data_IF_858630242074
#
_entry.id   IF_858630242074
#
_cell.length_a   1.000
_cell.length_b   1.000
_cell.length_c   1.000
_cell.angle_alpha   90.00
_cell.angle_beta   90.00
_cell.angle_gamma   90.00
#
_symmetry.space_group_name_H-M   'P 1'
#
loop_
_entity.id
_entity.type
_entity.pdbx_description
1 polymer ?
#
# COMPACT_ATOMS: atom_id res chain seq x y z
N UNK A 1 -23.29 -75.22 -36.31
CA UNK A 1 -22.89 -74.52 -36.78
C UNK A 1 -23.21 -73.04 -36.26
N UNK A 2 -22.75 -72.79 -35.23
CA UNK A 2 -23.35 -71.63 -34.04
C UNK A 2 -22.77 -71.23 -33.13
N UNK A 3 -21.50 -72.19 -32.87
CA UNK A 3 -20.39 -71.06 -31.35
C UNK A 3 -19.33 -70.65 -32.18
N UNK A 4 -18.61 -70.50 -33.35
CA UNK A 4 -17.54 -70.26 -33.62
C UNK A 4 -18.24 -68.57 -34.68
N UNK A 5 -19.61 -68.37 -34.49
CA UNK A 5 -19.74 -67.09 -35.05
C UNK A 5 -19.70 -66.21 -33.44
N UNK A 6 -20.46 -66.69 -32.42
CA UNK A 6 -20.04 -66.20 -30.98
C UNK A 6 -19.13 -65.92 -30.62
N UNK A 7 -18.15 -66.59 -30.67
CA UNK A 7 -16.82 -66.09 -30.01
C UNK A 7 -16.05 -65.36 -30.84
N UNK A 8 -16.04 -64.95 -32.30
CA UNK A 8 -15.28 -63.88 -32.84
C UNK A 8 -16.24 -62.44 -32.99
N UNK A 9 -17.64 -62.80 -32.51
CA UNK A 9 -18.15 -61.18 -32.30
C UNK A 9 -17.64 -60.92 -30.94
N UNK A 10 -18.00 -61.48 -29.97
CA UNK A 10 -16.96 -61.43 -28.53
C UNK A 10 -15.34 -60.94 -28.38
N UNK A 11 -14.63 -61.74 -29.19
CA UNK A 11 -13.41 -61.03 -29.02
C UNK A 11 -13.34 -59.54 -29.96
N UNK A 12 -13.75 -59.59 -30.58
CA UNK A 12 -13.28 -58.16 -31.95
C UNK A 12 -14.20 -56.78 -30.56
N UNK A 13 -15.16 -57.10 -29.64
CA UNK A 13 -15.70 -56.21 -28.99
C UNK A 13 -14.68 -56.23 -27.85
N UNK A 14 -13.68 -57.25 -27.56
CA UNK A 14 -12.80 -57.04 -25.68
C UNK A 14 -11.78 -56.29 -26.55
N UNK A 15 -11.42 -56.40 -28.50
CA UNK A 15 -10.44 -55.67 -28.39
C UNK A 15 -10.20 -54.44 -28.57
N UNK A 16 -11.75 -54.14 -29.20
CA UNK A 16 -12.00 -52.59 -28.99
C UNK A 16 -12.14 -51.52 -27.79
N UNK A 17 -12.99 -52.74 -26.94
CA UNK A 17 -12.52 -52.05 -25.44
C UNK A 17 -11.44 -51.90 -24.67
N UNK A 18 -9.78 -52.79 -25.14
CA UNK A 18 -9.11 -52.61 -24.49
C UNK A 18 -8.04 -51.81 -25.32
N UNK A 19 -8.98 -51.31 -26.67
CA UNK A 19 -7.94 -50.33 -27.67
C UNK A 19 -8.48 -48.75 -26.69
N UNK A 20 -9.73 -48.87 -26.39
CA UNK A 20 -10.01 -47.51 -25.92
C UNK A 20 -9.68 -47.04 -24.08
N UNK A 21 -9.18 -48.23 -23.41
CA UNK A 21 -8.98 -48.01 -22.31
C UNK A 21 -7.58 -48.33 -22.39
N UNK A 22 -6.38 -48.45 -23.39
CA UNK A 22 -5.02 -48.36 -23.80
C UNK A 22 -4.77 -46.50 -23.97
N UNK A 23 -6.20 -46.18 -24.84
CA UNK A 23 -5.88 -44.41 -25.21
C UNK A 23 -6.43 -43.77 -24.07
N UNK A 24 -6.55 -44.46 -22.65
CA UNK A 24 -7.21 -43.60 -21.60
C UNK A 24 -6.44 -43.39 -20.46
N UNK A 25 -4.82 -44.22 -21.05
CA UNK A 25 -3.80 -44.42 -19.76
C UNK A 25 -2.52 -44.17 -20.71
N UNK A 26 -2.19 -43.35 -21.31
CA UNK A 26 -1.24 -42.56 -21.56
C UNK A 26 -0.80 -41.76 -20.50
N UNK A 27 -0.10 -41.92 -19.71
CA UNK A 27 0.44 -41.23 -18.45
C UNK A 27 0.41 -39.93 -18.78
N UNK A 28 -0.27 -38.86 -18.40
CA UNK A 28 -0.19 -37.16 -18.15
C UNK A 28 0.97 -37.37 -16.70
N UNK A 29 2.21 -37.60 -17.99
CA UNK A 29 3.29 -36.63 -17.89
C UNK A 29 3.00 -35.42 -17.43
N UNK A 30 2.47 -34.95 -16.29
CA UNK A 30 2.40 -33.14 -16.45
C UNK A 30 3.95 -33.23 -16.55
N UNK A 31 4.11 -33.03 -17.81
CA UNK A 31 5.28 -32.02 -18.39
C UNK A 31 4.29 -30.22 -18.19
N UNK A 32 4.72 -29.41 -17.33
CA UNK A 32 4.46 -28.49 -16.73
C UNK A 32 5.30 -27.70 -17.73
N UNK A 33 4.85 -27.15 -18.69
CA UNK A 33 5.28 -26.17 -19.90
C UNK A 33 6.04 -25.51 -18.47
N UNK A 34 7.73 -25.63 -18.51
CA UNK A 34 8.08 -24.26 -17.84
C UNK A 34 7.87 -23.34 -18.78
N UNK A 35 6.56 -22.40 -18.87
CA UNK A 35 6.64 -21.04 -19.26
C UNK A 35 7.53 -20.27 -19.00
N UNK A 36 8.54 -20.11 -20.30
CA UNK A 36 9.64 -19.46 -20.52
C UNK A 36 9.29 -18.09 -19.57
N UNK A 37 9.77 -17.86 -18.81
CA UNK A 37 8.81 -16.62 -18.33
C UNK A 37 9.61 -15.36 -18.97
N UNK A 38 8.90 -14.61 -19.80
CA UNK A 38 10.04 -13.89 -20.86
C UNK A 38 9.84 -12.50 -19.50
N UNK A 39 10.13 -12.23 -19.42
CA UNK A 39 10.73 -10.86 -18.92
C UNK A 39 10.45 -9.97 -19.28
N UNK A 40 9.36 -9.27 -19.15
CA UNK A 40 8.44 -8.13 -20.29
C UNK A 40 8.90 -7.06 -19.64
N UNK A 41 9.48 -7.01 -18.23
CA UNK A 41 10.19 -5.55 -17.68
C UNK A 41 11.48 -4.95 -18.55
N UNK A 42 12.06 -6.02 -19.53
CA UNK A 42 12.95 -5.18 -20.45
C UNK A 42 12.59 -4.42 -21.36
N UNK A 43 13.29 -3.28 -21.26
CA UNK A 43 13.02 -1.98 -21.85
C UNK A 43 14.40 -2.02 -22.91
N UNK A 44 14.01 -1.39 -24.04
CA UNK A 44 15.04 -0.67 -25.44
C UNK A 44 15.35 0.57 -24.73
N UNK A 45 16.34 1.09 -25.24
CA UNK A 45 16.59 2.35 -24.99
C UNK A 45 15.72 3.37 -25.72
N UNK A 46 15.26 3.17 -26.92
CA UNK A 46 14.28 3.77 -27.91
C UNK A 46 12.99 3.89 -26.95
N UNK A 47 12.74 2.43 -26.30
CA UNK A 47 11.12 2.72 -25.34
C UNK A 47 11.15 3.47 -24.33
N UNK A 48 12.51 3.44 -23.29
CA UNK A 48 13.09 4.28 -22.63
C UNK A 48 12.39 6.02 -22.88
N UNK A 49 13.39 6.08 -23.79
CA UNK A 49 13.75 7.76 -24.46
C UNK A 49 12.17 8.19 -25.23
N UNK A 50 11.20 7.13 -25.10
CA UNK A 50 9.87 7.79 -25.84
C UNK A 50 8.66 7.79 -24.22
N UNK A 51 8.74 6.94 -23.82
CA UNK A 51 8.48 7.04 -22.55
C UNK A 51 8.47 8.48 -21.40
N UNK A 52 9.43 8.53 -21.40
CA UNK A 52 10.23 9.53 -20.66
C UNK A 52 10.05 10.99 -21.13
N UNK A 53 9.84 10.85 -22.42
CA UNK A 53 9.40 12.17 -23.24
C UNK A 53 7.46 12.28 -23.07
N UNK A 54 7.31 11.29 -22.97
CA UNK A 54 5.60 11.27 -22.97
C UNK A 54 5.89 11.83 -21.77
N UNK A 55 5.90 11.32 -20.81
CA UNK A 55 5.80 11.58 -19.35
C UNK A 55 6.63 13.30 -19.19
N UNK A 56 7.46 13.98 -19.85
CA UNK A 56 7.77 15.24 -19.92
C UNK A 56 6.43 15.77 -20.59
N UNK A 57 6.11 15.65 -21.63
CA UNK A 57 4.91 16.44 -22.33
C UNK A 57 3.59 16.19 -21.37
N UNK A 58 3.37 15.50 -20.39
CA UNK A 58 2.13 15.34 -19.69
C UNK A 58 2.40 16.41 -18.11
N UNK A 59 3.90 16.41 -17.97
CA UNK A 59 3.79 16.82 -16.58
C UNK A 59 3.71 18.73 -17.09
N UNK A 60 4.45 19.29 -18.76
CA UNK A 60 4.48 20.29 -19.12
C UNK A 60 2.98 20.74 -19.27
N UNK A 61 2.15 19.67 -20.13
CA UNK A 61 0.77 19.82 -20.16
C UNK A 61 -0.20 20.05 -19.09
N UNK A 62 -0.01 19.70 -17.70
CA UNK A 62 -0.63 19.42 -16.68
C UNK A 62 -0.45 20.35 -15.59
N UNK A 63 0.83 20.47 -15.49
CA UNK A 63 1.56 21.62 -14.54
C UNK A 63 2.33 22.70 -15.18
N UNK A 64 2.54 23.18 -15.86
CA UNK A 64 3.00 24.26 -16.87
C UNK A 64 4.61 24.71 -16.52
N UNK A 65 5.06 23.62 -15.90
CA UNK A 65 6.75 23.02 -15.32
C UNK A 65 7.60 21.83 -16.01
N UNK A 66 8.73 22.18 -16.38
CA UNK A 66 9.22 21.45 -16.72
C UNK A 66 9.61 20.19 -16.00
N UNK A 67 9.71 18.95 -16.71
CA UNK A 67 9.89 17.96 -15.85
C UNK A 67 11.78 17.04 -16.38
N UNK A 68 12.75 16.36 -15.30
CA UNK A 68 13.25 16.21 -15.33
C UNK A 68 13.41 14.34 -15.15
N UNK A 69 13.41 13.43 -16.37
CA UNK A 69 13.82 12.59 -16.15
C UNK A 69 14.80 11.72 -15.62
N UNK A 70 14.70 11.12 -14.40
CA UNK A 70 16.07 10.79 -13.61
C UNK A 70 16.24 9.11 -13.93
N UNK A 71 14.98 8.44 -14.43
CA UNK A 71 14.75 6.97 -14.55
C UNK A 71 13.34 6.74 -14.84
N UNK A 72 13.30 5.60 -15.72
CA UNK A 72 11.86 5.13 -16.29
C UNK A 72 12.18 3.29 -15.97
N UNK A 73 10.98 2.56 -15.35
CA UNK A 73 11.01 1.26 -15.18
C UNK A 73 9.55 0.96 -15.80
N UNK A 74 9.16 -0.09 -15.88
CA UNK A 74 8.54 -1.14 -16.53
C UNK A 74 8.13 -2.16 -15.81
N UNK A 75 6.65 -2.57 -15.10
CA UNK A 75 6.21 -3.47 -14.63
C UNK A 75 6.49 -4.79 -14.61
N UNK A 76 7.22 -5.33 -14.10
CA UNK A 76 8.26 -6.71 -13.72
C UNK A 76 6.94 -7.98 -14.28
N UNK A 77 5.30 -8.29 -13.45
CA UNK A 77 4.96 -8.74 -13.28
C UNK A 77 3.91 -8.92 -14.57
N UNK A 78 3.76 -7.59 -15.56
CA UNK A 78 2.72 -7.69 -16.70
C UNK A 78 3.20 -7.27 -18.14
N UNK A 79 4.27 -6.13 -18.00
CA UNK A 79 4.32 -4.98 -18.33
C UNK A 79 3.77 -4.01 -18.80
N UNK A 80 2.56 -3.81 -17.80
CA UNK A 80 1.54 -3.20 -18.28
C UNK A 80 1.39 -1.43 -17.90
N UNK A 81 2.44 -1.45 -17.14
CA UNK A 81 2.72 0.51 -17.01
C UNK A 81 4.25 0.73 -16.73
N UNK A 82 4.55 1.89 -17.04
CA UNK A 82 5.33 2.23 -16.48
C UNK A 82 5.37 3.47 -15.42
N UNK A 83 6.95 3.21 -14.69
CA UNK A 83 6.94 4.15 -13.51
C UNK A 83 8.15 4.98 -13.82
N UNK A 84 7.74 5.97 -14.16
CA UNK A 84 8.70 7.64 -14.03
C UNK A 84 9.11 8.29 -13.16
N UNK A 85 10.71 8.30 -12.62
CA UNK A 85 11.09 9.03 -11.58
C UNK A 85 11.85 9.77 -11.90
N UNK A 86 11.46 11.31 -11.32
CA UNK A 86 12.05 12.29 -11.78
C UNK A 86 11.67 13.73 -10.92
N UNK A 87 12.14 14.60 -11.55
CA UNK A 87 12.23 15.86 -10.65
C UNK A 87 11.67 17.00 -11.40
N UNK A 88 10.66 17.93 -11.23
CA UNK A 88 10.10 19.09 -11.44
C UNK A 88 10.69 20.18 -11.48
N UNK A 89 10.66 21.03 -12.32
CA UNK A 89 11.34 22.20 -12.49
C UNK A 89 11.85 23.05 -10.75
N UNK A 90 10.48 23.21 -9.85
CA UNK A 90 10.84 23.46 -8.40
C UNK A 90 11.40 22.46 -7.76
N UNK A 91 12.05 21.32 -8.20
CA UNK A 91 12.58 20.46 -7.37
C UNK A 91 12.36 19.21 -6.46
N UNK A 92 10.40 19.05 -7.08
CA UNK A 92 9.80 18.47 -5.67
C UNK A 92 10.01 16.72 -7.13
N UNK A 93 10.28 16.32 -6.33
CA UNK A 93 10.71 14.25 -6.93
C UNK A 93 9.50 14.32 -6.67
N UNK A 94 8.86 13.13 -8.09
CA UNK A 94 8.06 12.94 -8.14
C UNK A 94 7.78 11.25 -9.24
N UNK A 95 6.93 10.59 -8.72
CA UNK A 95 6.61 9.62 -9.94
C UNK A 95 5.79 9.86 -10.66
N UNK A 96 5.52 10.03 -12.27
CA UNK A 96 4.72 9.52 -12.70
C UNK A 96 4.69 8.09 -13.06
N UNK A 97 3.46 7.69 -13.39
CA UNK A 97 2.74 6.18 -14.01
C UNK A 97 2.01 6.20 -15.11
N UNK A 98 2.51 5.39 -16.02
CA UNK A 98 1.56 5.51 -17.41
C UNK A 98 1.29 4.20 -17.91
N UNK A 99 -0.02 4.04 -17.78
CA UNK A 99 -0.54 2.61 -18.31
C UNK A 99 -0.73 3.01 -19.77
N UNK A 100 -0.28 2.21 -20.80
CA UNK A 100 -0.48 2.07 -22.30
C UNK A 100 -1.99 1.90 -22.16
N UNK A 101 -2.44 2.62 -23.32
CA UNK A 101 -2.05 3.08 -24.61
C UNK A 101 -2.13 4.58 -23.93
N UNK A 102 -2.81 5.33 -22.70
CA UNK A 102 -3.03 6.94 -22.49
C UNK A 102 -3.08 7.01 -21.14
N UNK A 103 -3.18 6.59 -20.25
CA UNK A 103 -3.41 6.57 -18.89
C UNK A 103 -2.17 7.70 -18.08
N UNK A 104 -2.69 8.41 -17.86
CA UNK A 104 -1.01 9.37 -16.89
C UNK A 104 -1.04 9.26 -15.06
N UNK A 105 -0.93 9.02 -14.78
CA UNK A 105 -1.32 9.63 -13.12
C UNK A 105 0.16 9.47 -12.23
N UNK A 106 0.15 11.17 -11.59
CA UNK A 106 1.38 11.27 -10.73
C UNK A 106 0.66 11.23 -9.12
N UNK A 107 1.94 11.75 -8.84
CA UNK A 107 2.03 11.61 -7.24
C UNK A 107 2.36 13.35 -6.97
N UNK A 108 2.38 14.40 -7.71
CA UNK A 108 3.03 15.79 -7.49
C UNK A 108 2.10 16.62 -6.30
N UNK A 109 1.27 16.71 -6.83
CA UNK A 109 0.29 17.61 -5.94
C UNK A 109 0.14 17.06 -4.34
N UNK A 110 0.15 15.47 -4.23
CA UNK A 110 0.42 15.15 -3.00
C UNK A 110 1.47 15.36 -2.19
N UNK A 111 2.75 14.74 -3.12
CA UNK A 111 3.95 14.97 -2.97
C UNK A 111 4.24 16.84 -2.08
N UNK A 112 3.68 17.61 -2.74
CA UNK A 112 3.95 18.98 -2.31
C UNK A 112 2.52 19.25 -1.02
N UNK A 113 1.48 18.92 -0.93
CA UNK A 113 0.90 19.15 0.06
C UNK A 113 1.47 18.22 1.54
N UNK A 114 2.07 16.43 1.06
CA UNK A 114 2.87 16.22 2.27
C UNK A 114 3.77 16.87 2.62
N UNK A 115 4.78 17.62 1.81
CA UNK A 115 5.62 18.40 2.48
C UNK A 115 5.01 19.75 3.22
N UNK A 116 3.96 19.88 2.98
CA UNK A 116 3.85 20.99 3.67
C UNK A 116 3.46 20.66 5.05
N UNK A 117 2.72 19.42 5.40
CA UNK A 117 2.26 19.03 6.49
C UNK A 117 2.98 18.25 7.07
N UNK A 118 4.04 17.56 6.96
CA UNK A 118 4.02 16.79 7.57
C UNK A 118 5.31 16.56 8.79
N UNK A 119 6.05 18.23 8.23
CA UNK A 119 7.05 18.72 9.19
C UNK A 119 5.90 19.74 10.80
N UNK A 120 4.56 19.74 10.48
CA UNK A 120 3.94 20.29 11.87
C UNK A 120 2.53 18.69 11.97
N UNK A 121 2.72 17.91 11.06
CA UNK A 121 2.32 16.45 12.43
C UNK A 121 2.78 16.17 13.03
N UNK A 122 4.71 15.54 12.62
CA UNK A 122 6.02 15.45 13.18
C UNK A 122 6.34 16.68 14.37
N UNK A 123 6.30 17.94 14.68
CA UNK A 123 5.77 18.42 15.72
C UNK A 123 4.91 18.15 16.54
N UNK A 124 3.70 17.90 16.31
CA UNK A 124 2.43 17.50 17.43
C UNK A 124 2.60 16.21 17.83
N UNK A 125 3.69 15.47 17.38
CA UNK A 125 3.68 13.92 18.13
C UNK A 125 4.96 14.02 18.55
N UNK A 126 5.88 14.73 18.60
CA UNK A 126 7.11 15.48 19.47
C UNK A 126 6.72 15.82 20.73
N UNK A 127 5.48 16.86 20.68
CA UNK A 127 5.23 17.56 21.78
C UNK A 127 4.01 16.89 22.73
N UNK A 128 3.49 15.54 22.02
CA UNK A 128 2.44 14.91 22.37
C UNK A 128 2.55 13.25 22.93
N UNK A 129 3.61 12.61 22.51
CA UNK A 129 3.67 11.50 22.89
C UNK A 129 5.01 10.91 22.94
N UNK A 130 5.46 9.95 23.58
CA UNK A 130 6.96 9.66 24.14
C UNK A 130 6.98 8.49 22.73
N UNK A 131 7.22 9.09 21.61
CA UNK A 131 7.51 8.74 20.37
C UNK A 131 8.38 7.68 20.30
N UNK A 132 8.62 6.62 19.46
CA UNK A 132 9.68 5.49 19.48
C UNK A 132 10.09 5.57 18.04
N UNK A 133 8.87 5.14 16.99
CA UNK A 133 9.19 5.52 15.54
C UNK A 133 7.79 6.01 15.42
N UNK A 134 7.54 6.32 14.07
CA UNK A 134 7.15 6.72 12.91
C UNK A 134 7.20 6.57 11.88
N UNK A 135 5.67 5.70 11.24
CA UNK A 135 6.06 5.18 9.55
C UNK A 135 5.59 6.39 9.27
N UNK A 136 6.51 7.42 8.73
CA UNK A 136 6.07 8.67 7.96
C UNK A 136 5.59 8.69 6.36
N UNK A 137 6.05 7.29 5.92
CA UNK A 137 5.83 7.08 4.41
C UNK A 137 4.30 6.50 4.52
N UNK A 138 3.37 6.71 5.68
CA UNK A 138 2.29 6.39 5.72
C UNK A 138 1.44 7.86 6.14
N UNK A 139 1.74 8.42 6.18
CA UNK A 139 0.97 9.95 6.18
C UNK A 139 0.72 10.24 5.31
N UNK A 140 -0.52 10.15 4.55
CA UNK A 140 -1.54 9.87 3.11
C UNK A 140 -2.59 10.49 3.45
N UNK A 141 -3.31 11.12 2.26
CA UNK A 141 -4.57 11.40 2.17
C UNK A 141 -5.10 10.63 1.06
N UNK A 142 -6.53 9.54 0.91
CA UNK A 142 -7.35 8.90 0.02
C UNK A 142 -7.98 10.26 -0.38
N UNK A 143 -8.28 11.04 -1.29
CA UNK A 143 -8.90 11.67 -2.42
C UNK A 143 -10.30 10.60 -2.85
N UNK A 144 -11.17 9.99 -2.04
CA UNK A 144 -11.97 9.14 -2.55
C UNK A 144 -12.96 9.57 -4.15
N UNK A 145 -12.89 10.88 -4.44
CA UNK A 145 -13.51 11.58 -5.63
C UNK A 145 -12.35 10.95 -6.94
N UNK A 146 -10.94 10.62 -6.45
CA UNK A 146 -9.92 10.46 -7.80
C UNK A 146 -9.06 11.45 -8.55
N UNK A 147 -7.73 11.21 -8.83
CA UNK A 147 -6.91 12.05 -9.56
C UNK A 147 -7.15 13.55 -9.00
N UNK A 148 -6.20 14.09 -7.98
CA UNK A 148 -5.71 14.83 -7.70
C UNK A 148 -5.10 15.79 -8.48
N UNK A 149 -4.32 15.15 -9.02
CA UNK A 149 -3.26 16.04 -10.39
C UNK A 149 -4.09 16.77 -11.38
N UNK A 150 -5.43 16.13 -11.69
CA UNK A 150 -6.46 16.68 -12.61
C UNK A 150 -6.90 17.96 -12.21
N UNK A 151 -7.35 17.95 -10.74
CA UNK A 151 -8.23 18.59 -10.16
C UNK A 151 -7.65 20.03 -10.19
N UNK A 152 -6.34 19.71 -9.37
CA UNK A 152 -5.73 20.53 -8.79
C UNK A 152 -4.26 21.38 -9.69
N UNK A 153 -3.93 20.78 -10.75
CA UNK A 153 -2.70 21.05 -11.56
C UNK A 153 -2.11 22.26 -12.18
N UNK A 154 -3.38 23.22 -12.22
CA UNK A 154 -3.25 24.76 -12.92
C UNK A 154 -2.98 25.68 -11.79
N UNK A 155 -3.84 25.56 -10.79
CA UNK A 155 -3.19 26.16 -9.51
C UNK A 155 -3.69 25.39 -7.63
N UNK A 156 -2.42 25.15 -7.65
CA UNK A 156 -2.33 23.99 -6.58
C UNK A 156 -2.75 24.78 -5.30
N UNK A 157 -3.52 24.36 -4.97
CA UNK A 157 -4.27 25.49 -3.31
C UNK A 157 -2.94 24.78 -2.33
N UNK A 158 -3.00 25.42 -0.94
CA UNK A 158 -2.31 24.94 0.37
C UNK A 158 -3.15 24.12 0.75
N UNK A 159 -2.65 22.90 1.20
CA UNK A 159 -3.65 21.75 1.09
C UNK A 159 -4.26 22.11 2.88
N UNK A 160 -3.64 23.13 3.73
CA UNK A 160 -4.93 23.38 4.81
C UNK A 160 -6.41 24.14 4.47
N UNK A 161 -5.72 25.51 2.92
CA UNK A 161 -6.94 26.26 2.31
C UNK A 161 -8.10 24.39 2.07
N UNK A 162 -7.91 23.51 1.71
CA UNK A 162 -8.31 22.41 1.27
C UNK A 162 -9.44 21.78 2.26
N UNK A 163 -8.12 21.67 3.58
CA UNK A 163 -9.15 21.21 4.89
C UNK A 163 -9.90 21.70 5.36
N UNK A 164 -9.73 22.71 5.57
CA UNK A 164 -10.77 23.77 6.14
C UNK A 164 -12.04 24.15 5.39
N UNK A 165 -11.72 23.66 3.64
CA UNK A 165 -13.21 24.08 3.05
C UNK A 165 -13.98 22.53 3.18
N UNK A 166 -15.36 22.90 2.29
CA UNK A 166 -16.11 21.43 2.39
C UNK A 166 -15.39 20.05 1.99
N UNK A 167 -14.45 20.54 0.99
CA UNK A 167 -13.92 19.67 0.43
C UNK A 167 -12.87 18.36 1.60
N UNK A 168 -12.69 19.39 2.46
CA UNK A 168 -11.73 18.79 3.42
C UNK A 168 -12.43 17.25 4.17
N UNK A 169 -13.19 16.89 4.16
CA UNK A 169 -14.65 15.91 4.60
C UNK A 169 -13.79 14.60 3.49
N UNK A 170 -13.40 14.71 2.76
CA UNK A 170 -12.57 13.51 1.66
C UNK A 170 -11.60 13.23 1.60
N UNK A 171 -10.74 13.97 2.31
CA UNK A 171 -9.48 13.35 2.72
C UNK A 171 -9.15 12.50 4.60
N UNK A 172 -8.63 11.43 4.19
CA UNK A 172 -8.49 10.68 5.73
C UNK A 172 -6.73 10.78 5.81
N UNK A 173 -6.31 11.48 6.85
CA UNK A 173 -5.09 12.05 7.13
C UNK A 173 -4.76 10.16 8.20
N UNK A 174 -3.89 9.03 7.13
CA UNK A 174 -3.04 7.95 7.92
C UNK A 174 -1.90 8.40 8.65
N UNK A 175 -2.24 7.54 9.77
CA UNK A 175 -0.87 7.16 10.94
C UNK A 175 -0.32 6.30 11.28
N UNK A 176 0.39 5.67 11.36
CA UNK A 176 0.39 4.66 12.12
C UNK A 176 1.98 5.01 13.25
N UNK A 177 1.56 4.81 14.09
CA UNK A 177 2.44 5.89 15.58
C UNK A 177 3.27 4.02 16.50
N UNK A 178 4.65 3.70 16.98
CA UNK A 178 4.86 3.58 17.81
C UNK A 178 5.27 4.07 18.99
N UNK A 179 4.65 4.45 20.28
CA UNK A 179 4.82 5.04 21.72
C UNK A 179 5.54 4.06 22.54
N UNK A 180 6.16 5.21 23.49
CA UNK A 180 5.90 4.68 24.80
C UNK A 180 4.99 4.70 25.74
N UNK A 181 4.62 3.46 26.77
CA UNK A 181 3.57 3.97 27.57
C UNK A 181 3.85 4.82 28.87
N UNK A 182 4.88 5.29 28.83
CA UNK A 182 5.39 6.76 29.31
C UNK A 182 4.78 6.86 30.69
N UNK A 183 4.81 5.66 31.72
CA UNK A 183 4.62 5.48 32.94
C UNK A 183 3.05 5.29 33.36
N UNK A 184 2.42 4.71 32.13
CA UNK A 184 0.98 4.36 32.03
C UNK A 184 0.28 5.95 31.51
N UNK A 185 1.30 7.01 30.83
CA UNK A 185 0.28 8.00 30.40
C UNK A 185 0.17 7.94 29.01
N UNK A 186 0.43 6.79 28.42
CA UNK A 186 0.03 6.66 27.12
C UNK A 186 -1.43 7.24 26.34
N UNK A 187 -2.35 7.00 27.07
CA UNK A 187 -3.73 7.07 27.12
C UNK A 187 -3.95 8.73 27.13
N UNK A 188 -3.64 9.40 27.84
CA UNK A 188 -3.53 11.20 27.96
C UNK A 188 -3.38 11.45 27.20
N UNK A 189 -1.67 10.87 26.52
CA UNK A 189 -1.08 11.38 25.46
C UNK A 189 -1.62 11.53 24.12
N UNK A 190 -2.33 10.26 23.57
CA UNK A 190 -2.67 9.85 22.78
C UNK A 190 -4.36 11.08 22.64
N UNK A 191 -5.07 11.03 23.69
CA UNK A 191 -6.34 11.80 23.87
C UNK A 191 -5.91 12.79 23.87
N UNK A 192 -4.59 13.78 24.09
CA UNK A 192 -4.11 15.09 23.70
C UNK A 192 -3.96 15.36 22.24
N UNK A 193 -3.09 14.33 21.54
CA UNK A 193 -2.51 13.91 20.41
C UNK A 193 -3.68 14.62 19.70
N UNK A 194 -4.88 13.45 19.36
CA UNK A 194 -6.05 13.43 18.95
C UNK A 194 -6.55 14.65 19.15
N UNK A 195 -6.95 15.39 20.44
CA UNK A 195 -7.37 17.01 20.60
C UNK A 195 -6.74 17.64 19.30
N UNK A 196 -5.16 17.97 19.29
CA UNK A 196 -4.69 18.93 18.35
C UNK A 196 -5.13 18.64 16.89
N UNK A 197 -5.32 16.85 16.64
CA UNK A 197 -5.22 16.95 15.15
C UNK A 197 -6.75 17.09 14.33
N UNK A 198 -7.63 16.86 15.80
CA UNK A 198 -9.00 17.28 15.03
C UNK A 198 -9.31 18.78 14.86
N UNK A 199 -8.76 19.58 15.40
CA UNK A 199 -8.66 21.37 15.05
C UNK A 199 -7.98 21.13 13.58
N UNK A 200 -7.58 20.16 12.30
CA UNK A 200 -6.94 20.60 11.33
C UNK A 200 -7.75 19.25 10.34
N UNK A 201 -7.81 18.01 10.83
CA UNK A 201 -8.68 17.13 10.61
C UNK A 201 -9.95 16.26 10.73
N UNK A 202 -10.82 16.17 9.81
CA UNK A 202 -12.10 15.83 9.91
C UNK A 202 -12.13 14.47 9.63
N UNK A 203 -11.54 13.91 8.74
CA UNK A 203 -11.16 12.16 9.04
C UNK A 203 -9.74 11.19 9.70
N UNK A 204 -9.32 10.33 10.07
CA UNK A 204 -8.33 9.72 10.21
C UNK A 204 -8.50 8.56 10.22
N UNK A 205 -7.35 7.58 9.94
CA UNK A 205 -6.97 6.59 9.93
C UNK A 205 -5.51 6.32 10.85
N UNK A 206 -5.87 5.83 12.16
CA UNK A 206 -4.70 6.01 13.34
C UNK A 206 -4.71 4.64 14.17
N UNK A 207 -3.41 4.18 13.54
CA UNK A 207 -2.88 3.27 14.47
C UNK A 207 -1.88 3.39 15.52
N UNK A 208 -2.08 3.15 16.73
CA UNK A 208 -1.07 3.34 17.60
C UNK A 208 -0.39 2.22 18.61
N UNK A 209 0.73 1.80 18.66
CA UNK A 209 1.17 0.61 18.95
C UNK A 209 2.10 1.18 20.17
N UNK A 210 1.68 0.75 21.37
CA UNK A 210 1.89 1.21 22.96
C UNK A 210 3.07 0.18 23.43
N UNK A 211 4.07 0.61 23.62
CA UNK A 211 5.55 -0.47 24.11
C UNK A 211 5.57 -0.04 25.63
N UNK A 212 5.50 -1.73 26.35
CA UNK A 212 6.47 -0.96 27.80
C UNK A 212 7.96 0.01 27.29
N UNK A 213 8.36 1.07 28.48
CA UNK A 213 9.32 1.53 28.55
C UNK A 213 10.59 1.15 28.50
N UNK A 214 10.56 -0.70 29.34
CA UNK A 214 11.74 -1.00 29.03
C UNK A 214 12.39 -1.24 27.82
N UNK A 215 11.73 -1.42 26.73
CA UNK A 215 12.09 -1.12 25.59
C UNK A 215 13.35 -0.28 25.07
N UNK A 216 13.08 0.64 25.63
CA UNK A 216 14.24 1.57 25.75
C UNK A 216 15.58 1.54 25.81
N UNK A 217 15.63 0.35 26.61
CA UNK A 217 16.70 -0.44 26.94
C UNK A 217 17.32 -1.33 26.23
N UNK A 218 16.20 -1.64 25.43
CA UNK A 218 17.05 -3.16 24.49
C UNK A 218 17.02 -2.10 22.95
N UNK A 219 17.29 -1.34 22.49
CA UNK A 219 17.48 -0.82 21.03
C UNK A 219 17.56 -1.92 20.15
N UNK A 220 18.70 -2.56 20.20
CA UNK A 220 18.75 -3.95 19.39
C UNK A 220 17.80 -4.88 18.91
N UNK A 221 16.46 -4.79 19.85
CA UNK A 221 15.90 -5.86 18.75
C UNK A 221 14.74 -5.24 18.09
N UNK A 222 15.01 -5.65 16.49
CA UNK A 222 15.07 -5.44 15.50
C UNK A 222 14.21 -6.62 14.76
N UNK A 223 13.85 -7.42 15.82
CA UNK A 223 12.73 -8.64 14.86
C UNK A 223 11.57 -7.80 15.36
N UNK A 224 10.43 -8.11 14.52
CA UNK A 224 8.63 -7.28 14.77
C UNK A 224 8.14 -7.96 15.59
N UNK A 225 8.62 -9.58 15.58
CA UNK A 225 8.09 -10.77 16.19
C UNK A 225 8.22 -10.38 17.94
N UNK A 226 9.62 -10.68 18.11
CA UNK A 226 10.13 -10.24 19.48
C UNK A 226 9.31 -8.72 20.28
N UNK A 227 9.35 -7.97 19.30
CA UNK A 227 8.99 -6.46 19.64
C UNK A 227 7.17 -6.56 20.44
N UNK A 228 6.73 -7.09 19.18
CA UNK A 228 5.29 -7.42 19.37
C UNK A 228 4.83 -8.49 20.59
N UNK A 229 5.50 -9.26 20.62
CA UNK A 229 4.92 -10.69 21.66
C UNK A 229 5.47 -10.03 22.83
N UNK A 230 6.51 -9.53 23.17
CA UNK A 230 7.38 -8.95 24.59
C UNK A 230 6.50 -7.94 24.91
N UNK A 231 7.16 -7.44 24.07
CA UNK A 231 7.21 -5.55 25.02
C UNK A 231 5.86 -4.35 24.32
N UNK A 232 4.55 -5.02 23.28
CA UNK A 232 4.02 -4.46 22.89
C UNK A 232 2.62 -4.56 23.69
N UNK A 233 2.01 -3.48 24.89
CA UNK A 233 1.27 -3.50 25.73
C UNK A 233 -0.39 -3.85 24.91
N UNK A 234 -0.34 -2.17 24.36
CA UNK A 234 -1.98 -2.34 23.91
C UNK A 234 -1.65 -1.30 22.27
N UNK A 235 -2.88 -1.92 21.31
CA UNK A 235 -2.97 -1.54 20.46
C UNK A 235 -4.03 -0.32 20.42
N UNK A 236 -4.28 0.45 19.77
CA UNK A 236 -5.52 1.50 19.36
C UNK A 236 -5.64 1.80 18.16
N UNK A 237 -6.54 1.24 17.45
CA UNK A 237 -7.28 1.61 16.22
C UNK A 237 -8.33 2.44 15.75
N UNK A 238 -7.83 3.69 15.71
CA UNK A 238 -8.76 4.64 15.60
C UNK A 238 -9.15 5.44 14.25
N UNK A 239 -10.34 5.06 13.91
CA UNK A 239 -10.44 5.68 12.84
C UNK A 239 -12.23 6.04 12.01
N UNK A 240 -12.10 6.97 10.63
CA UNK A 240 -13.05 7.68 10.87
C UNK A 240 -13.24 9.17 10.99
N UNK A 241 -14.60 9.49 11.47
CA UNK A 241 -14.38 11.39 11.95
C UNK A 241 -13.96 11.20 13.13
N UNK A 242 -12.92 12.27 13.39
CA UNK A 242 -12.31 12.61 13.97
C UNK A 242 -12.66 13.58 14.97
N UNK A 243 -14.00 14.26 14.64
CA UNK A 243 -14.79 15.23 15.20
C UNK A 243 -15.99 14.22 16.36
N UNK A 244 -15.51 13.22 16.01
CA UNK A 244 -17.00 12.09 16.63
C UNK A 244 -16.14 11.37 17.66
N UNK A 245 -14.71 11.35 17.48
CA UNK A 245 -13.76 10.39 18.84
C UNK A 245 -13.86 10.73 20.29
N UNK A 246 -14.66 9.99 20.70
CA UNK A 246 -14.43 9.95 22.19
C UNK A 246 -13.18 9.83 22.59
N UNK A 247 -12.76 11.10 22.97
CA UNK A 247 -11.23 11.30 23.73
C UNK A 247 -11.60 10.76 25.14
N UNK A 248 -12.33 10.91 26.01
CA UNK A 248 -12.38 10.65 27.50
C UNK A 248 -12.32 8.71 27.44
N UNK A 249 -12.37 8.27 26.84
CA UNK A 249 -12.58 6.84 26.64
C UNK A 249 -11.99 6.26 25.45
N UNK A 250 -10.44 6.10 25.59
CA UNK A 250 -10.10 5.35 24.02
C UNK A 250 -10.01 4.08 24.26
N UNK A 251 -10.81 3.07 25.38
CA UNK A 251 -10.96 1.93 25.38
C UNK A 251 -11.64 0.82 24.43
N UNK A 252 -12.46 1.43 23.98
CA UNK A 252 -13.53 1.37 22.46
C UNK A 252 -12.52 1.13 21.43
N UNK A 253 -11.81 1.37 21.29
CA UNK A 253 -10.33 1.25 20.35
C UNK A 253 -9.70 0.75 20.39
N UNK A 254 -9.28 0.19 21.70
CA UNK A 254 -8.09 -1.21 22.21
C UNK A 254 -8.84 -2.28 21.44
N UNK A 255 -7.59 -3.04 20.38
CA UNK A 255 -7.66 -3.83 19.84
C UNK A 255 -7.29 -5.22 21.09
N UNK A 256 -7.60 -5.79 21.43
CA UNK A 256 -7.28 -7.02 22.38
C UNK A 256 -6.75 -7.79 21.49
N UNK A 257 -5.38 -7.90 21.90
CA UNK A 257 -4.25 -9.19 20.90
C UNK A 257 -4.91 -10.67 21.90
N UNK A 258 -5.49 -11.21 21.52
CA UNK A 258 -5.18 -12.61 21.89
C UNK A 258 -3.83 -12.79 21.37
N UNK A 259 -3.01 -13.41 22.89
CA UNK A 259 -1.76 -13.69 22.54
C UNK A 259 -2.31 -15.28 21.88
N UNK A 260 -1.20 -15.03 20.81
CA UNK A 260 -1.50 -16.82 20.27
C UNK A 260 -1.22 -17.94 21.54
N UNK A 261 -1.64 -18.60 22.12
CA UNK A 261 -1.66 -19.56 23.40
C UNK A 261 -0.59 -20.25 22.54
N UNK A 262 0.64 -20.14 23.02
CA UNK A 262 1.87 -21.16 23.16
C UNK A 262 1.14 -22.93 23.02
N UNK A 263 0.72 -23.15 21.90
CA UNK A 263 0.52 -24.22 21.59
C UNK A 263 1.56 -24.91 20.76
N UNK A 264 2.59 -25.24 21.82
CA UNK A 264 4.17 -26.55 21.15
C UNK A 264 4.05 -26.35 22.98
N UNK A 265 3.50 -27.47 23.04
CA UNK A 265 3.96 -28.88 24.14
C UNK A 265 4.72 -29.91 23.60
#
# INVERSE_FOLDING_TARGET
>A
MGLYKKLGVMLVVMVLVCSFLIACSSNSEYEMEEKQYVDLSKMSPSEEKRVGKLAMDYVEKTYHKAFRVDEVWKDEIFGAYYQIKGAVQDGTKITVIYDPPGEFRDDYVQTIWLNQVQPDIQKLLEKNVSLRSIDTEKIDYDDLEGNIGQKYGKDIPSFYHVLSSKKGEHFTLNLVLEVYQHGGKAPEDISNLLRELKKTFHNASIQVFVYTDELKHYPEITSDSERQYKYLLERYDISGDLTKVDLDNLDHYKVRYVQPTNRYY
#
